data_IF_785434614320
#
_entry.id   IF_785434614320
#
_cell.length_a   1.000
_cell.length_b   1.000
_cell.length_c   1.000
_cell.angle_alpha   90.00
_cell.angle_beta   90.00
_cell.angle_gamma   90.00
#
_symmetry.space_group_name_H-M   'P 1'
#
loop_
_entity.id
_entity.type
_entity.pdbx_description
1 polymer ?
#
# COMPACT_ATOMS: atom_id res chain seq x y z
N UNK A 1 28.45 -1.25 3.82
CA UNK A 1 26.98 -0.85 4.77
C UNK A 1 25.96 -2.44 4.61
N UNK A 2 25.52 -2.62 6.05
CA UNK A 2 24.67 -3.66 6.50
C UNK A 2 23.46 -3.71 5.63
N UNK A 3 22.50 -2.60 5.09
CA UNK A 3 22.01 -2.60 3.98
C UNK A 3 21.61 -0.87 3.67
N UNK A 4 20.89 -0.63 2.78
CA UNK A 4 20.49 0.82 1.97
C UNK A 4 19.25 1.16 1.33
N UNK A 5 18.58 2.05 2.31
CA UNK A 5 16.84 1.97 1.66
C UNK A 5 16.69 3.83 2.32
N UNK A 6 16.41 4.41 0.93
CA UNK A 6 16.07 4.92 1.22
C UNK A 6 14.50 6.14 0.57
N UNK A 7 13.79 4.93 0.52
CA UNK A 7 12.28 4.84 -0.71
C UNK A 7 11.20 5.72 0.67
N UNK A 8 11.97 6.08 1.57
CA UNK A 8 10.25 7.19 2.65
C UNK A 8 10.82 8.60 3.28
N UNK A 9 10.17 9.27 2.89
CA UNK A 9 10.59 10.64 3.93
C UNK A 9 11.21 10.53 5.58
N UNK A 10 11.08 9.45 5.97
CA UNK A 10 11.46 9.23 7.53
C UNK A 10 12.85 8.67 7.19
N UNK A 11 13.49 7.97 6.06
CA UNK A 11 15.00 8.05 5.80
C UNK A 11 15.94 8.54 7.02
N UNK A 12 16.74 7.85 6.98
CA UNK A 12 17.60 8.36 8.33
C UNK A 12 18.23 9.80 7.68
N UNK A 13 18.33 10.59 8.47
CA UNK A 13 19.37 12.07 8.00
C UNK A 13 18.26 12.74 6.35
N UNK A 14 17.60 12.28 5.88
CA UNK A 14 16.94 12.41 4.79
C UNK A 14 17.91 11.81 3.69
N UNK A 15 18.30 11.09 3.94
CA UNK A 15 19.44 10.60 2.91
C UNK A 15 19.78 9.29 2.74
N UNK A 16 19.40 8.30 3.94
CA UNK A 16 19.37 6.79 4.03
C UNK A 16 19.37 5.65 4.79
N UNK A 17 19.13 4.96 4.99
CA UNK A 17 19.11 3.80 6.12
C UNK A 17 20.23 3.16 5.95
N UNK A 18 21.62 3.16 6.63
CA UNK A 18 22.12 2.09 6.61
C UNK A 18 22.23 0.71 7.53
N UNK A 19 21.80 0.83 8.11
CA UNK A 19 22.30 0.04 9.20
C UNK A 19 20.73 -0.46 9.78
N UNK A 20 19.78 0.01 10.49
CA UNK A 20 18.16 -0.14 10.38
C UNK A 20 17.35 0.79 10.45
N UNK A 21 16.38 0.37 9.26
CA UNK A 21 15.19 1.38 8.69
C UNK A 21 14.85 2.30 10.77
N UNK A 22 14.42 3.49 9.95
CA UNK A 22 13.89 4.41 11.10
C UNK A 22 12.21 3.54 11.68
N UNK A 23 11.75 3.27 10.02
CA UNK A 23 10.59 2.27 10.17
C UNK A 23 10.59 0.89 10.91
N UNK A 24 11.98 0.76 11.63
CA UNK A 24 11.83 -0.67 12.23
C UNK A 24 12.73 -1.66 11.65
N UNK A 25 12.40 -1.63 9.78
CA UNK A 25 13.09 -2.66 9.14
C UNK A 25 14.35 -2.61 9.40
N UNK A 26 14.72 -4.26 9.70
CA UNK A 26 16.12 -4.62 9.40
C UNK A 26 17.21 -5.07 8.55
N UNK A 27 18.07 -4.85 8.50
CA UNK A 27 19.06 -5.16 7.40
C UNK A 27 18.67 -6.73 6.31
N UNK A 28 18.24 -7.40 7.21
CA UNK A 28 17.78 -9.11 6.38
C UNK A 28 16.66 -8.70 5.66
N UNK A 29 15.51 -8.13 6.05
CA UNK A 29 14.43 -8.00 5.11
C UNK A 29 14.70 -6.38 4.60
N UNK A 30 15.38 -5.91 4.48
CA UNK A 30 15.71 -4.40 3.49
C UNK A 30 16.47 -4.91 2.30
N UNK A 31 17.10 -6.25 2.68
CA UNK A 31 18.35 -6.78 1.55
C UNK A 31 17.58 -7.84 0.84
N UNK A 32 16.38 -8.59 1.71
CA UNK A 32 15.31 -9.40 0.75
C UNK A 32 14.19 -8.72 -0.33
N UNK A 33 13.93 -7.46 0.49
CA UNK A 33 13.42 -6.63 -0.50
C UNK A 33 13.72 -6.17 -2.00
N UNK A 34 15.07 -5.83 -1.64
CA UNK A 34 16.42 -5.60 -2.45
C UNK A 34 16.17 -7.08 -3.84
N UNK A 35 16.51 -7.99 -3.19
CA UNK A 35 16.67 -9.41 -4.08
C UNK A 35 15.52 -9.47 -4.58
N UNK A 36 14.16 -9.18 -4.23
CA UNK A 36 12.61 -9.51 -4.28
C UNK A 36 12.54 -8.20 -5.57
N UNK A 37 13.09 -7.05 -5.48
CA UNK A 37 13.15 -6.17 -6.63
C UNK A 37 14.00 -6.59 -7.81
N UNK A 38 15.48 -6.90 -7.99
CA UNK A 38 16.35 -7.44 -8.49
C UNK A 38 15.54 -8.94 -9.46
N UNK A 39 14.77 -9.54 -8.89
CA UNK A 39 14.24 -10.85 -9.47
C UNK A 39 13.00 -10.29 -10.17
N UNK A 40 12.34 -9.22 -9.75
CA UNK A 40 11.03 -9.00 -10.44
C UNK A 40 11.42 -7.67 -11.85
N UNK A 41 12.85 -7.36 -11.82
CA UNK A 41 13.29 -6.33 -13.07
C UNK A 41 13.98 -7.47 -13.64
N UNK A 42 14.55 -9.00 -13.66
CA UNK A 42 14.67 -10.04 -14.65
C UNK A 42 13.37 -10.92 -14.97
N UNK A 43 12.17 -10.45 -14.44
CA UNK A 43 11.28 -11.44 -15.09
C UNK A 43 10.98 -10.59 -15.84
N UNK A 44 10.86 -8.88 -16.20
CA UNK A 44 10.53 -8.10 -16.88
C UNK A 44 10.95 -8.14 -17.68
N UNK A 45 12.55 -8.39 -17.83
CA UNK A 45 13.21 -8.46 -19.23
C UNK A 45 12.99 -9.95 -19.79
N UNK A 46 12.58 -10.63 -19.21
CA UNK A 46 12.52 -12.04 -19.92
C UNK A 46 10.83 -12.04 -20.76
N UNK A 47 9.61 -11.03 -20.39
CA UNK A 47 8.42 -11.05 -20.55
C UNK A 47 8.66 -9.69 -21.74
N UNK A 48 9.44 -9.01 -21.29
CA UNK A 48 9.84 -7.75 -22.88
C UNK A 48 10.27 -8.85 -24.18
N UNK A 49 11.28 -10.08 -23.92
CA UNK A 49 11.99 -10.82 -24.59
C UNK A 49 10.83 -11.60 -25.23
N UNK A 50 10.37 -12.34 -24.72
CA UNK A 50 9.06 -13.36 -25.16
C UNK A 50 7.95 -12.18 -25.82
N UNK A 51 7.50 -11.14 -25.66
CA UNK A 51 6.85 -10.02 -26.20
C UNK A 51 7.09 -10.19 -27.54
N UNK A 52 8.74 -9.61 -27.75
CA UNK A 52 9.51 -8.52 -28.72
C UNK A 52 9.82 -10.38 -30.24
N UNK A 53 9.87 -11.35 -29.30
CA UNK A 53 9.80 -12.56 -30.11
C UNK A 53 8.55 -13.13 -30.49
N UNK A 54 7.26 -13.02 -29.58
CA UNK A 54 5.97 -13.34 -30.30
C UNK A 54 6.09 -14.73 -29.44
N UNK A 55 6.53 -14.95 -28.50
CA UNK A 55 6.68 -16.31 -27.42
C UNK A 55 5.53 -16.14 -27.04
N UNK A 56 4.45 -17.00 -26.23
CA UNK A 56 4.05 -17.22 -25.45
C UNK A 56 4.10 -17.77 -24.01
N UNK A 57 4.40 -17.12 -23.13
CA UNK A 57 4.84 -17.44 -21.61
C UNK A 57 3.71 -17.43 -20.40
N UNK A 58 4.21 -17.62 -19.32
CA UNK A 58 2.87 -18.23 -18.43
C UNK A 58 3.02 -16.24 -17.96
N UNK A 59 1.99 -15.96 -17.16
CA UNK A 59 1.39 -14.23 -16.84
C UNK A 59 2.07 -14.08 -15.31
N UNK A 60 2.64 -12.81 -15.52
CA UNK A 60 3.79 -12.93 -14.40
C UNK A 60 3.12 -11.27 -13.50
N UNK A 61 1.70 -10.82 -14.28
CA UNK A 61 0.96 -9.65 -14.06
C UNK A 61 0.69 -9.62 -12.76
N UNK A 62 0.06 -10.08 -12.26
CA UNK A 62 -0.20 -10.71 -10.71
C UNK A 62 1.24 -10.53 -9.60
N UNK A 63 1.68 -11.51 -9.78
CA UNK A 63 3.01 -11.88 -9.35
C UNK A 63 4.11 -10.59 -8.82
N UNK A 64 3.94 -10.06 -10.40
CA UNK A 64 4.87 -8.59 -9.99
C UNK A 64 4.16 -7.29 -9.74
N UNK A 65 2.74 -7.52 -9.87
CA UNK A 65 1.77 -6.45 -9.30
C UNK A 65 1.77 -6.40 -7.59
N UNK A 66 1.75 -8.08 -6.83
CA UNK A 66 1.72 -8.14 -5.56
C UNK A 66 2.93 -7.66 -5.17
N UNK A 67 4.17 -8.42 -5.73
CA UNK A 67 5.51 -8.41 -4.96
C UNK A 67 6.16 -7.14 -4.99
N UNK A 68 5.27 -6.04 -5.56
CA UNK A 68 6.15 -4.76 -5.61
C UNK A 68 5.67 -4.05 -4.19
N UNK A 69 3.97 -4.57 -3.97
CA UNK A 69 3.42 -3.59 -3.08
C UNK A 69 3.93 -4.61 -1.55
N UNK A 70 4.01 -5.65 -1.82
CA UNK A 70 5.11 -6.47 -0.68
C UNK A 70 6.31 -5.24 0.07
N UNK A 71 6.88 -4.73 -0.99
CA UNK A 71 8.00 -3.46 -0.64
C UNK A 71 7.93 -2.68 -0.35
N UNK A 72 6.41 -2.15 -0.37
CA UNK A 72 6.42 -0.82 0.26
C UNK A 72 6.29 -0.47 1.39
N UNK A 73 6.90 0.52 2.05
CA UNK A 73 7.18 1.22 3.75
C UNK A 73 6.21 0.68 4.36
N UNK A 74 6.80 0.04 5.58
CA UNK A 74 5.27 -0.50 6.56
C UNK A 74 4.66 -1.43 6.12
N UNK A 75 4.60 -2.20 4.66
CA UNK A 75 3.74 -3.44 4.16
C UNK A 75 4.44 -4.53 4.80
N UNK A 76 5.37 -5.37 4.49
CA UNK A 76 5.90 -6.67 5.35
C UNK A 76 7.30 -6.46 5.86
N UNK A 77 7.37 -7.19 7.15
CA UNK A 77 8.33 -7.23 7.86
C UNK A 77 9.21 -8.72 7.96
N UNK A 78 8.27 -9.32 7.53
CA UNK A 78 8.56 -11.58 7.56
C UNK A 78 8.97 -11.77 6.41
N UNK A 79 10.73 -12.03 7.00
CA UNK A 79 11.23 -12.59 6.16
C UNK A 79 11.48 -13.60 5.00
N UNK A 80 10.28 -14.37 6.11
CA UNK A 80 9.97 -15.65 5.23
C UNK A 80 8.60 -15.51 4.26
N UNK A 81 7.90 -14.65 5.00
CA UNK A 81 7.21 -14.41 3.37
C UNK A 81 7.74 -13.84 2.20
N UNK A 82 8.47 -13.13 2.32
CA UNK A 82 9.24 -12.44 1.14
C UNK A 82 10.14 -13.09 0.49
N UNK A 83 11.02 -14.53 1.43
CA UNK A 83 11.83 -15.20 0.72
C UNK A 83 10.69 -16.22 -0.13
N UNK A 84 9.56 -16.40 0.52
CA UNK A 84 8.72 -17.21 -0.25
C UNK A 84 8.26 -16.89 -1.90
N UNK A 85 8.13 -15.33 -2.18
CA UNK A 85 7.74 -14.39 -2.80
C UNK A 85 8.81 -14.27 -3.86
N UNK A 86 10.15 -14.45 -3.67
CA UNK A 86 11.18 -14.40 -4.22
C UNK A 86 11.00 -15.84 -4.92
N UNK A 87 11.10 -17.15 -4.14
CA UNK A 87 11.06 -18.44 -4.84
C UNK A 87 9.88 -18.37 -5.81
N UNK A 88 8.74 -17.78 -5.65
CA UNK A 88 7.82 -17.92 -6.68
C UNK A 88 8.23 -17.49 -7.82
N UNK A 89 8.40 -16.34 -7.73
CA UNK A 89 9.33 -15.57 -8.62
C UNK A 89 10.22 -16.29 -9.83
N UNK A 90 11.21 -16.75 -8.83
CA UNK A 90 12.10 -17.60 -9.55
C UNK A 90 11.34 -18.67 -10.31
N UNK A 91 10.46 -19.88 -9.92
CA UNK A 91 9.58 -20.50 -10.37
C UNK A 91 8.87 -20.19 -12.09
N UNK A 92 8.71 -18.81 -11.92
CA UNK A 92 8.33 -17.71 -13.18
C UNK A 92 9.21 -17.57 -14.18
N UNK A 93 10.23 -17.26 -13.81
CA UNK A 93 11.00 -17.10 -14.35
C UNK A 93 12.29 -18.06 -15.19
N UNK A 94 11.93 -19.25 -14.46
CA UNK A 94 12.61 -20.57 -15.09
C UNK A 94 11.22 -21.01 -16.31
N UNK A 95 10.55 -20.67 -16.07
CA UNK A 95 9.18 -21.20 -17.22
C UNK A 95 8.96 -20.50 -18.15
N UNK A 96 9.54 -18.99 -17.90
CA UNK A 96 9.15 -17.98 -19.13
C UNK A 96 10.73 -18.31 -20.01
N UNK A 97 11.92 -18.58 -19.50
CA UNK A 97 13.21 -18.76 -20.06
C UNK A 97 13.06 -20.32 -20.62
N UNK A 98 12.38 -21.18 -19.92
CA UNK A 98 12.39 -21.93 -20.75
C UNK A 98 11.58 -22.24 -21.96
N UNK A 99 10.46 -21.63 -21.67
CA UNK A 99 9.48 -21.38 -22.83
C UNK A 99 10.06 -20.35 -24.42
N UNK A 100 10.87 -19.63 -24.04
CA UNK A 100 11.57 -18.73 -24.81
C UNK A 100 12.62 -19.77 -25.50
N UNK A 101 13.60 -20.59 -24.93
CA UNK A 101 14.70 -21.15 -25.26
C UNK A 101 14.12 -22.67 -26.09
N UNK A 102 12.79 -23.19 -25.98
CA UNK A 102 11.98 -23.99 -26.44
C UNK A 102 11.05 -23.55 -27.81
N UNK A 103 11.56 -22.33 -28.10
CA UNK A 103 11.26 -21.76 -29.10
C UNK A 103 12.60 -20.89 -29.70
N UNK A 104 14.01 -21.35 -29.33
CA UNK A 104 14.65 -21.38 -29.66
C UNK A 104 15.52 -19.83 -29.88
N UNK A 105 14.75 -18.85 -29.12
CA UNK A 105 15.53 -17.75 -28.71
C UNK A 105 16.39 -17.56 -27.88
N UNK A 106 17.36 -17.11 -28.21
CA UNK A 106 18.86 -16.74 -27.50
C UNK A 106 18.28 -15.46 -25.84
N UNK A 107 18.73 -16.06 -24.92
CA UNK A 107 18.71 -14.65 -23.71
C UNK A 107 20.01 -14.33 -23.60
N UNK A 108 20.91 -13.88 -24.83
CA UNK A 108 22.15 -13.44 -24.37
C UNK A 108 21.42 -11.98 -24.32
N UNK A 109 22.95 -11.22 -23.82
CA UNK A 109 22.38 -9.59 -23.62
C UNK A 109 21.69 -9.00 -22.49
N UNK A 110 20.85 -10.39 -21.79
CA UNK A 110 19.86 -9.94 -20.38
C UNK A 110 20.82 -9.24 -19.31
N UNK A 111 20.24 -9.14 -18.65
CA UNK A 111 20.68 -8.82 -17.32
C UNK A 111 20.92 -10.10 -16.59
N UNK A 112 22.21 -10.25 -15.56
CA UNK A 112 21.90 -11.21 -15.02
C UNK A 112 20.90 -11.46 -13.75
N UNK A 113 20.32 -10.29 -13.29
CA UNK A 113 18.73 -10.54 -13.13
C UNK A 113 18.25 -11.76 -13.80
N UNK A 114 18.09 -12.09 -14.78
CA UNK A 114 16.91 -12.51 -15.95
C UNK A 114 17.69 -14.69 -15.88
N UNK A 115 18.92 -14.29 -15.32
CA UNK A 115 19.31 -15.76 -15.91
C UNK A 115 19.50 -16.33 -13.99
N UNK A 116 19.97 -15.42 -13.00
CA UNK A 116 20.00 -15.67 -11.64
C UNK A 116 19.22 -16.74 -11.58
N UNK A 117 19.59 -17.75 -10.41
CA UNK A 117 18.53 -18.57 -9.74
C UNK A 117 19.25 -19.85 -8.41
N UNK A 118 18.35 -19.94 -7.57
CA UNK A 118 18.98 -20.12 -6.34
C UNK A 118 17.93 -20.68 -5.76
N UNK A 119 18.11 -22.07 -5.34
CA UNK A 119 16.72 -22.75 -4.42
C UNK A 119 16.31 -23.19 -3.17
N UNK A 120 17.40 -22.63 -2.28
CA UNK A 120 17.60 -22.69 -0.79
C UNK A 120 17.73 -21.75 -0.37
N UNK A 121 17.07 -21.14 1.00
CA UNK A 121 17.12 -19.77 1.70
C UNK A 121 18.17 -19.26 2.21
N UNK A 122 19.19 -20.06 2.75
CA UNK A 122 20.78 -19.87 2.68
C UNK A 122 21.08 -19.18 1.38
N UNK A 123 21.18 -19.46 0.40
CA UNK A 123 21.90 -19.42 -0.84
C UNK A 123 20.76 -17.55 -1.43
N UNK A 124 19.51 -17.61 -1.18
CA UNK A 124 18.89 -16.32 -1.32
C UNK A 124 19.07 -15.04 -0.93
N UNK A 125 19.33 -15.79 0.94
CA UNK A 125 19.99 -14.99 2.19
C UNK A 125 21.73 -14.16 1.85
N UNK A 126 22.43 -15.41 1.15
CA UNK A 126 23.66 -14.76 0.36
C UNK A 126 23.34 -13.88 -0.51
N UNK A 127 22.58 -14.02 -1.45
CA UNK A 127 22.68 -13.63 -2.77
C UNK A 127 22.05 -11.69 -2.52
N UNK A 128 21.15 -11.91 -1.30
CA UNK A 128 20.50 -10.50 -0.74
C UNK A 128 21.59 -10.02 -0.15
N UNK A 129 22.57 -10.27 0.48
CA UNK A 129 23.56 -10.01 0.86
C UNK A 129 24.83 -9.10 -0.42
N UNK A 130 24.21 -9.38 -1.65
CA UNK A 130 25.58 -8.69 -2.48
C UNK A 130 25.45 -7.30 -2.79
N UNK A 131 26.10 -6.57 -3.25
CA UNK A 131 26.09 -5.16 -3.38
C UNK A 131 25.36 -5.01 -4.90
N UNK A 132 25.35 -6.02 -5.77
CA UNK A 132 24.53 -6.04 -7.16
C UNK A 132 22.78 -6.29 -7.28
N UNK A 133 22.39 -6.75 -6.08
CA UNK A 133 20.91 -6.20 -6.20
C UNK A 133 20.83 -5.19 -5.76
N UNK A 134 21.41 -4.43 -4.91
CA UNK A 134 20.94 -3.36 -3.83
C UNK A 134 20.52 -1.95 -4.82
N UNK A 135 20.29 -0.91 -4.18
CA UNK A 135 20.69 0.48 -5.30
C UNK A 135 21.21 0.91 -4.99
N UNK A 136 22.47 0.53 -4.71
CA UNK A 136 23.68 1.21 -4.70
C UNK A 136 24.70 0.69 -5.85
N UNK A 137 23.99 -0.40 -6.61
CA UNK A 137 24.56 -1.03 -7.97
C UNK A 137 24.69 -0.14 -8.99
N UNK A 138 23.88 0.90 -8.73
CA UNK A 138 23.30 2.18 -10.02
C UNK A 138 24.66 3.36 -9.04
N UNK A 139 25.76 3.04 -9.87
CA UNK A 139 26.56 4.42 -9.49
C UNK A 139 26.49 5.58 -9.62
N UNK A 140 26.07 5.62 -10.80
CA UNK A 140 25.78 7.58 -11.22
C UNK A 140 24.66 7.92 -10.60
N UNK A 141 24.75 9.06 -9.98
CA UNK A 141 23.94 9.56 -8.82
C UNK A 141 22.36 9.75 -9.52
N UNK A 142 22.08 10.51 -10.56
CA UNK A 142 21.27 10.89 -10.99
C UNK A 142 20.50 9.97 -11.86
N UNK A 143 21.26 8.90 -12.78
CA UNK A 143 20.93 7.56 -13.33
C UNK A 143 20.06 6.86 -11.53
N UNK A 144 20.70 6.94 -10.96
CA UNK A 144 20.32 6.19 -9.56
C UNK A 144 19.03 6.67 -9.19
N UNK A 145 18.97 7.85 -8.85
CA UNK A 145 17.35 8.81 -9.09
C UNK A 145 16.97 8.63 -9.73
N UNK A 146 16.52 8.70 -10.88
CA UNK A 146 15.36 8.45 -11.61
C UNK A 146 14.76 7.39 -11.95
N UNK A 147 16.13 6.27 -11.66
CA UNK A 147 16.12 4.63 -11.65
C UNK A 147 14.88 4.04 -10.45
N UNK A 148 15.34 5.02 -8.97
CA UNK A 148 14.50 4.57 -8.03
C UNK A 148 13.19 4.90 -7.65
N UNK A 149 13.38 6.85 -8.63
CA UNK A 149 11.91 7.27 -8.39
C UNK A 149 10.66 6.42 -9.85
N UNK A 150 10.78 6.11 -10.66
CA UNK A 150 10.09 5.58 -11.33
C UNK A 150 10.08 4.14 -10.66
N UNK A 151 10.98 3.42 -9.73
CA UNK A 151 10.69 1.98 -9.18
C UNK A 151 9.64 2.93 -8.37
N UNK A 152 9.78 3.63 -7.24
CA UNK A 152 8.74 3.90 -6.13
C UNK A 152 7.92 4.26 -6.77
N UNK A 153 7.43 4.92 -8.09
CA UNK A 153 6.39 5.32 -8.46
C UNK A 153 5.38 3.71 -8.66
N UNK A 154 5.85 2.83 -8.98
CA UNK A 154 5.31 1.28 -9.79
C UNK A 154 4.91 0.91 -8.49
N UNK A 155 5.86 0.79 -7.29
CA UNK A 155 5.30 0.44 -6.12
C UNK A 155 3.78 1.20 -5.85
N UNK A 156 3.84 2.41 -6.24
CA UNK A 156 2.50 3.01 -5.02
C UNK A 156 1.40 2.69 -6.92
N UNK A 157 1.63 2.84 -7.85
CA UNK A 157 0.66 2.12 -8.98
C UNK A 157 -0.04 0.87 -8.32
N UNK A 158 1.44 -0.70 -8.41
CA UNK A 158 0.75 -1.47 -7.70
C UNK A 158 0.12 -1.84 -7.20
N UNK A 159 -0.04 -0.69 -5.68
CA UNK A 159 -1.10 -1.16 -4.59
C UNK A 159 -2.18 -0.89 -4.97
N UNK A 160 -2.55 0.50 -6.01
CA UNK A 160 -3.66 1.09 -6.53
C UNK A 160 -4.67 -0.61 -7.72
N UNK A 161 -3.68 -0.56 -8.22
CA UNK A 161 -4.00 -1.91 -9.14
C UNK A 161 -4.18 -3.22 -8.43
N UNK A 162 -3.87 -3.58 -7.33
CA UNK A 162 -4.24 -4.58 -6.30
C UNK A 162 -5.52 -4.70 -6.03
N UNK A 163 -5.63 -3.50 -5.43
CA UNK A 163 -7.11 -2.96 -4.50
C UNK A 163 -8.12 -3.01 -5.84
N UNK A 164 -7.85 -2.70 -7.27
CA UNK A 164 -9.09 -2.46 -8.39
C UNK A 164 -8.95 -4.28 -8.57
N UNK A 165 -7.95 -4.83 -8.96
CA UNK A 165 -7.95 -6.30 -8.99
C UNK A 165 -8.73 -7.24 -8.13
N UNK A 166 -8.89 -7.01 -6.68
CA UNK A 166 -9.46 -7.71 -5.75
C UNK A 166 -11.00 -7.05 -5.81
N UNK A 167 -11.42 -6.36 -6.53
CA UNK A 167 -12.75 -5.71 -6.90
C UNK A 167 -13.22 -6.62 -8.20
N UNK A 168 -12.33 -7.10 -9.18
CA UNK A 168 -12.25 -7.82 -10.29
C UNK A 168 -12.16 -6.69 -11.40
N UNK A 169 -11.50 -5.34 -11.23
CA UNK A 169 -11.00 -4.55 -12.27
C UNK A 169 -9.52 -4.61 -12.87
N UNK A 170 -9.06 -4.55 -13.87
CA UNK A 170 -7.62 -4.53 -14.16
C UNK A 170 -7.50 -4.29 -15.11
N UNK A 171 -6.28 -3.81 -15.79
CA UNK A 171 -5.84 -3.54 -16.68
C UNK A 171 -4.54 -3.54 -17.29
N UNK A 172 -4.27 -4.95 -18.61
CA UNK A 172 -3.46 -5.05 -19.21
C UNK A 172 -2.13 -4.17 -19.38
N UNK A 173 -2.79 -2.87 -20.15
CA UNK A 173 -1.90 -1.72 -20.39
C UNK A 173 -1.37 -1.27 -19.15
N UNK A 174 -1.88 -1.48 -18.14
CA UNK A 174 -1.00 -1.16 -16.68
C UNK A 174 0.21 -2.19 -16.23
N UNK A 175 -0.35 -3.57 -16.96
CA UNK A 175 0.49 -4.36 -16.14
C UNK A 175 1.61 -4.47 -17.27
N UNK A 176 1.76 -4.04 -18.22
CA UNK A 176 2.37 -3.78 -19.68
C UNK A 176 3.38 -2.50 -19.52
N UNK A 177 2.95 -1.35 -18.73
CA UNK A 177 3.54 -0.55 -17.97
C UNK A 177 4.56 -1.02 -17.44
N UNK A 178 4.47 -1.45 -15.98
CA UNK A 178 4.88 -1.97 -15.22
C UNK A 178 6.05 -2.71 -15.48
N UNK A 179 6.11 -3.95 -16.27
CA UNK A 179 6.60 -4.76 -17.09
C UNK A 179 7.90 -3.53 -17.86
N UNK A 180 7.00 -3.13 -18.52
CA UNK A 180 8.69 -2.26 -19.27
C UNK A 180 9.42 -1.40 -18.37
N UNK A 181 8.87 -0.60 -17.31
CA UNK A 181 9.67 0.20 -16.63
C UNK A 181 10.31 -0.50 -15.94
N UNK A 182 10.08 -1.64 -15.27
CA UNK A 182 11.41 -2.23 -14.66
C UNK A 182 11.89 -2.93 -15.03
N UNK A 183 11.80 -3.57 -16.22
CA UNK A 183 13.07 -3.41 -17.43
C UNK A 183 13.87 -2.59 -17.67
N UNK A 184 13.18 -1.16 -18.00
CA UNK A 184 13.95 -0.28 -18.40
C UNK A 184 15.10 0.35 -16.99
N UNK A 185 14.78 0.04 -15.68
CA UNK A 185 15.54 0.36 -14.76
C UNK A 185 16.65 -0.95 -14.72
N UNK A 186 16.90 -1.50 -15.15
CA UNK A 186 18.39 -2.71 -15.94
C UNK A 186 19.00 -2.34 -17.24
N UNK A 187 18.49 -0.98 -18.07
CA UNK A 187 18.98 -0.69 -18.97
C UNK A 187 19.87 0.37 -18.86
N UNK A 188 21.38 0.44 -19.02
CA UNK A 188 22.31 1.12 -18.87
C UNK A 188 22.62 1.78 -20.15
N UNK A 189 21.54 1.39 -21.47
CA UNK A 189 21.84 2.51 -22.60
C UNK A 189 20.98 3.33 -22.47
N UNK A 190 20.17 3.74 -21.31
CA UNK A 190 19.13 4.73 -21.42
C UNK A 190 19.53 5.91 -21.31
N UNK A 191 19.43 6.96 -21.62
CA UNK A 191 20.09 8.76 -20.97
C UNK A 191 19.20 8.67 -19.66
N UNK A 192 19.71 9.59 -19.26
CA UNK A 192 19.02 10.71 -18.27
C UNK A 192 17.32 11.34 -19.00
N UNK A 193 17.65 11.56 -20.24
CA UNK A 193 16.65 12.58 -20.80
C UNK A 193 15.26 11.45 -20.97
N UNK A 194 15.82 9.84 -21.34
CA UNK A 194 15.06 8.61 -21.36
C UNK A 194 14.51 8.29 -20.18
N UNK A 195 14.76 8.80 -19.47
CA UNK A 195 14.60 8.31 -17.64
C UNK A 195 13.71 9.58 -16.84
N UNK A 196 13.49 10.74 -17.60
CA UNK A 196 13.10 11.41 -17.01
C UNK A 196 11.48 11.09 -17.50
N UNK A 197 11.89 11.01 -19.38
CA UNK A 197 10.30 10.82 -20.32
C UNK A 197 9.65 9.43 -19.28
N UNK A 198 10.45 8.15 -19.06
CA UNK A 198 10.00 7.60 -18.05
C UNK A 198 8.85 7.90 -17.13
N UNK A 199 9.70 8.82 -16.11
CA UNK A 199 9.17 8.91 -14.93
C UNK A 199 7.59 9.70 -14.81
N UNK A 200 7.84 10.87 -16.45
CA UNK A 200 6.49 11.22 -16.46
C UNK A 200 5.12 10.41 -17.36
N UNK A 201 6.42 9.43 -17.94
CA UNK A 201 4.92 8.46 -18.56
C UNK A 201 4.11 7.04 -16.82
N UNK A 202 5.23 7.17 -16.12
CA UNK A 202 4.59 6.92 -14.33
C UNK A 202 3.93 7.26 -13.72
N UNK A 203 3.64 8.76 -13.95
CA UNK A 203 2.64 9.65 -13.68
C UNK A 203 1.54 9.47 -14.26
N UNK A 204 1.75 9.15 -15.72
CA UNK A 204 0.43 9.27 -16.88
C UNK A 204 -0.43 7.75 -16.60
N UNK A 205 -0.06 6.77 -15.70
CA UNK A 205 -0.28 5.20 -15.82
C UNK A 205 -0.71 5.12 -14.47
N UNK A 206 -0.19 6.17 -13.67
CA UNK A 206 -0.16 6.66 -11.81
C UNK A 206 -1.72 6.92 -12.44
N UNK A 207 -2.10 8.12 -13.16
CA UNK A 207 -3.58 8.26 -13.08
C UNK A 207 -4.47 7.20 -13.35
N UNK A 208 -3.82 6.70 -14.71
CA UNK A 208 -4.92 5.81 -15.46
C UNK A 208 -5.39 4.70 -14.65
N UNK A 209 -4.45 4.47 -13.22
CA UNK A 209 -4.87 3.29 -12.10
C UNK A 209 -5.04 3.80 -10.90
N UNK A 210 -5.71 4.85 -10.34
CA UNK A 210 -6.05 5.91 -9.67
C UNK A 210 -7.60 5.88 -10.17
N UNK A 211 -7.71 6.30 -11.61
CA UNK A 211 -8.98 6.31 -12.41
C UNK A 211 -9.76 4.85 -12.12
N UNK A 212 -8.91 3.57 -12.55
CA UNK A 212 -9.62 2.33 -12.57
C UNK A 212 -10.26 1.78 -10.91
N UNK A 213 -8.98 2.44 -10.03
CA UNK A 213 -9.15 2.12 -8.65
C UNK A 213 -11.00 2.86 -7.96
N UNK A 214 -10.71 3.90 -8.58
CA UNK A 214 -12.06 5.08 -7.93
C UNK A 214 -13.28 4.13 -8.91
N UNK A 215 -13.29 3.98 -9.88
CA UNK A 215 -14.48 3.30 -10.49
C UNK A 215 -14.78 1.89 -9.82
N UNK A 216 -13.97 1.13 -9.77
CA UNK A 216 -13.99 -0.02 -8.72
C UNK A 216 -14.24 0.21 -7.71
N UNK A 217 -14.00 1.23 -6.91
CA UNK A 217 -14.34 0.99 -5.66
C UNK A 217 -16.22 1.99 -5.59
N UNK A 218 -16.05 2.70 -6.31
CA UNK A 218 -17.89 3.44 -6.72
C UNK A 218 -18.57 2.75 -7.32
N UNK A 219 -18.21 1.68 -8.12
CA UNK A 219 -19.53 0.61 -9.07
C UNK A 219 -19.41 -0.18 -7.89
N UNK A 220 -18.34 -0.75 -6.67
CA UNK A 220 -18.71 -1.74 -5.84
C UNK A 220 -20.17 -1.09 -4.79
N UNK A 221 -19.31 -0.30 -4.38
CA UNK A 221 -20.44 -0.27 -3.02
C UNK A 221 -20.77 1.42 -2.87
N UNK A 222 -20.60 2.28 -4.12
CA UNK A 222 -21.63 3.24 -4.54
C UNK A 222 -20.71 4.51 -4.18
N UNK A 223 -21.18 5.45 -4.82
CA UNK A 223 -20.02 6.73 -4.78
C UNK A 223 -19.86 7.21 -3.14
N UNK A 224 -19.05 8.01 -2.74
CA UNK A 224 -19.10 8.12 -1.01
C UNK A 224 -19.68 9.48 -1.16
N UNK A 225 -20.60 9.62 0.18
CA UNK A 225 -21.63 10.64 0.06
C UNK A 225 -21.05 11.36 1.35
N UNK A 226 -21.78 12.33 1.96
CA UNK A 226 -21.58 13.67 3.17
C UNK A 226 -22.02 12.59 4.22
N UNK A 227 -21.42 12.37 5.00
CA UNK A 227 -21.33 11.44 6.35
C UNK A 227 -20.65 11.83 7.39
N UNK A 228 -21.16 11.86 8.65
CA UNK A 228 -20.82 11.83 9.83
C UNK A 228 -20.39 10.44 10.63
N UNK A 229 -19.24 10.67 11.04
CA UNK A 229 -17.98 9.32 11.18
C UNK A 229 -18.27 9.50 13.25
N UNK A 230 -18.79 8.73 13.57
CA UNK A 230 -18.07 8.57 15.49
C UNK A 230 -16.80 8.15 15.50
N UNK A 231 -16.63 8.59 16.44
CA UNK A 231 -15.26 8.58 17.32
C UNK A 231 -14.89 8.08 18.11
N UNK A 232 -16.07 7.97 18.68
CA UNK A 232 -15.94 7.16 20.52
C UNK A 232 -16.67 5.83 20.21
N UNK A 233 -16.52 5.00 21.39
CA UNK A 233 -16.85 3.36 21.08
C UNK A 233 -17.64 3.14 22.03
N UNK A 234 -18.39 1.81 21.61
CA UNK A 234 -19.48 0.65 22.25
C UNK A 234 -18.67 -0.05 23.51
N UNK A 235 -19.41 -0.92 24.22
CA UNK A 235 -19.10 -1.89 24.97
C UNK A 235 -19.10 -3.40 24.58
N UNK A 236 -18.94 -3.21 23.38
CA UNK A 236 -19.19 -4.63 22.85
C UNK A 236 -17.68 -5.17 22.30
N UNK A 237 -17.09 -6.78 22.24
CA UNK A 237 -15.86 -6.82 21.94
C UNK A 237 -15.95 -6.54 20.27
N UNK A 238 -14.58 -5.89 20.23
CA UNK A 238 -14.68 -5.44 18.74
C UNK A 238 -13.45 -5.38 18.06
N UNK A 239 -13.44 -5.73 16.34
CA UNK A 239 -12.23 -6.05 15.67
C UNK A 239 -12.04 -4.32 14.95
N UNK A 240 -10.65 -4.24 14.87
CA UNK A 240 -10.04 -2.82 14.38
C UNK A 240 -9.83 -2.74 12.58
N UNK A 241 -9.83 -2.55 12.12
CA UNK A 241 -9.96 -2.60 10.34
C UNK A 241 -8.92 -1.36 10.09
N UNK A 242 -6.97 -1.66 9.34
CA UNK A 242 -6.76 -0.86 9.34
C UNK A 242 -5.95 -0.91 8.06
N UNK A 243 -5.40 -0.09 6.93
CA UNK A 243 -5.01 -0.61 5.34
C UNK A 243 -5.92 0.50 4.69
N UNK A 244 -6.28 -0.19 3.62
CA UNK A 244 -7.46 0.30 2.73
C UNK A 244 -8.27 -0.61 1.96
N UNK A 245 -7.73 -1.96 1.83
CA UNK A 245 -8.79 -2.38 1.23
C UNK A 245 -9.81 -2.70 1.36
N UNK A 246 -11.37 -2.63 0.35
CA UNK A 246 -12.31 -2.48 1.18
C UNK A 246 -13.43 -3.66 0.64
N UNK A 247 -12.14 -4.85 0.06
CA UNK A 247 -13.37 -6.17 -0.74
C UNK A 247 -12.86 -6.58 0.86
N UNK A 248 -11.53 -6.75 1.56
CA UNK A 248 -11.24 -7.56 2.81
C UNK A 248 -12.62 -6.70 3.93
N UNK A 249 -12.75 -5.47 3.98
CA UNK A 249 -13.89 -4.82 5.20
C UNK A 249 -15.38 -5.55 4.73
N UNK A 250 -15.67 -5.69 3.51
CA UNK A 250 -16.91 -6.37 3.13
C UNK A 250 -17.02 -7.34 3.73
N UNK A 251 -15.80 -8.37 3.40
CA UNK A 251 -15.96 -9.69 3.74
C UNK A 251 -15.69 -10.43 5.22
N UNK A 252 -15.25 -9.05 5.97
CA UNK A 252 -15.34 -9.05 7.50
C UNK A 252 -16.53 -8.69 7.33
N UNK A 253 -17.33 -7.53 7.39
CA UNK A 253 -18.60 -6.86 7.81
C UNK A 253 -19.57 -7.95 7.65
N UNK A 254 -19.40 -8.86 6.86
CA UNK A 254 -20.48 -9.77 6.35
C UNK A 254 -20.34 -11.10 7.20
N UNK A 255 -19.23 -11.81 7.65
CA UNK A 255 -18.81 -12.81 8.56
C UNK A 255 -18.85 -12.30 9.97
N UNK A 256 -18.68 -10.66 10.19
CA UNK A 256 -18.83 -10.38 11.61
C UNK A 256 -20.73 -10.02 11.63
N UNK A 257 -21.64 -10.39 10.65
CA UNK A 257 -23.38 -10.09 11.19
C UNK A 257 -23.47 -10.91 12.12
N UNK A 258 -24.19 -10.18 13.06
CA UNK A 258 -25.11 -11.08 13.84
C UNK A 258 -24.34 -12.38 15.26
N UNK A 259 -23.14 -11.70 14.71
CA UNK A 259 -21.83 -12.12 16.06
C UNK A 259 -21.76 -11.71 17.61
N UNK A 260 -22.07 -10.05 17.51
CA UNK A 260 -21.83 -9.66 18.99
C UNK A 260 -20.31 -9.07 18.88
N UNK A 261 -20.13 -9.06 17.61
CA UNK A 261 -18.67 -8.15 18.18
C UNK A 261 -18.94 -7.07 16.79
N UNK A 262 -17.97 -6.18 17.35
CA UNK A 262 -18.36 -4.71 16.56
C UNK A 262 -17.19 -4.27 15.77
N UNK A 263 -17.08 -3.34 14.19
CA UNK A 263 -15.78 -3.39 13.51
C UNK A 263 -15.46 -1.76 12.96
N UNK A 264 -14.86 -1.94 13.73
CA UNK A 264 -14.37 -0.23 13.67
C UNK A 264 -13.15 0.00 12.29
N UNK A 265 -13.11 1.21 12.20
CA UNK A 265 -12.14 1.50 11.24
C UNK A 265 -10.99 2.12 11.69
N UNK A 266 -9.79 1.84 10.87
CA UNK A 266 -8.57 2.88 11.51
C UNK A 266 -7.56 3.51 10.36
N UNK A 267 -6.82 4.77 10.39
CA UNK A 267 -6.28 5.21 9.83
C UNK A 267 -6.60 5.68 8.14
N UNK A 268 -6.36 4.84 7.11
CA UNK A 268 -6.97 4.97 6.09
C UNK A 268 -8.47 4.16 5.97
N UNK A 269 -8.47 3.76 6.81
CA UNK A 269 -10.13 2.58 6.34
C UNK A 269 -10.98 3.48 6.67
N UNK A 270 -10.62 4.81 7.68
CA UNK A 270 -11.32 6.31 7.72
C UNK A 270 -12.90 6.08 6.80
N UNK A 271 -12.38 6.28 5.15
CA UNK A 271 -13.10 6.62 4.19
C UNK A 271 -14.34 5.81 3.70
N UNK A 272 -14.48 4.17 4.69
CA UNK A 272 -15.05 3.04 4.30
C UNK A 272 -16.44 3.19 4.59
N UNK A 273 -16.40 4.31 6.00
CA UNK A 273 -17.42 4.70 6.63
C UNK A 273 -18.52 5.60 5.70
N UNK A 274 -17.86 6.33 4.29
CA UNK A 274 -18.70 7.37 3.76
C UNK A 274 -19.61 6.30 2.39
N UNK A 275 -19.05 5.09 2.11
CA UNK A 275 -20.00 4.41 1.01
C UNK A 275 -20.82 4.10 1.41
N UNK A 276 -22.11 3.86 0.41
CA UNK A 276 -23.32 3.41 1.24
C UNK A 276 -23.75 2.23 1.55
N UNK A 277 -23.12 1.44 0.33
CA UNK A 277 -22.60 -0.06 0.63
C UNK A 277 -22.53 -0.34 2.28
N UNK A 278 -21.66 0.04 2.88
CA UNK A 278 -21.17 -0.37 4.31
C UNK A 278 -22.53 0.35 5.30
N UNK A 279 -22.60 1.63 5.24
CA UNK A 279 -24.00 2.11 5.87
C UNK A 279 -24.75 1.53 6.85
N UNK A 280 -25.03 -0.02 5.93
CA UNK A 280 -26.77 -0.69 6.04
C UNK A 280 -26.10 -1.61 7.35
N UNK A 281 -24.44 -1.88 8.19
CA UNK A 281 -24.19 -2.92 8.65
C UNK A 281 -24.20 -2.03 9.87
N UNK A 282 -25.27 -2.30 11.33
CA UNK A 282 -25.38 -1.90 12.53
C UNK A 282 -24.20 -1.96 13.68
N UNK A 283 -23.43 -2.71 13.30
CA UNK A 283 -22.23 -3.25 13.71
C UNK A 283 -20.67 -2.42 13.54
N UNK A 284 -20.73 -1.56 12.17
CA UNK A 284 -20.04 -0.86 11.99
C UNK A 284 -19.97 0.43 12.81
N UNK A 285 -19.19 0.94 13.51
CA UNK A 285 -19.42 1.63 14.62
C UNK A 285 -19.02 3.14 14.31
N UNK A 286 -17.65 3.16 13.41
CA UNK A 286 -17.01 4.21 13.54
C UNK A 286 -15.73 3.70 13.25
N UNK A 287 -14.63 4.95 13.43
CA UNK A 287 -13.33 5.08 13.38
C UNK A 287 -12.64 5.00 14.61
N UNK A 288 -11.43 4.56 15.30
CA UNK A 288 -10.91 4.54 15.96
C UNK A 288 -9.92 5.02 15.77
N UNK A 289 -9.20 6.32 16.96
CA UNK A 289 -7.85 6.61 16.80
C UNK A 289 -7.28 7.89 15.35
N UNK A 290 -6.28 7.64 15.63
CA UNK A 290 -5.48 9.42 14.35
C UNK A 290 -4.95 8.27 13.01
N UNK A 291 -3.81 8.52 13.01
CA UNK A 291 -2.59 7.93 11.67
C UNK A 291 -1.90 7.24 12.13
N UNK A 292 -1.65 6.29 11.15
CA UNK A 292 -1.03 4.88 11.44
C UNK A 292 0.22 5.03 12.30
N UNK A 293 0.86 6.27 12.57
CA UNK A 293 2.22 6.24 13.65
C UNK A 293 1.94 6.31 14.84
N UNK A 294 0.54 6.57 15.36
CA UNK A 294 0.45 6.33 16.55
C UNK A 294 -0.21 5.13 17.38
N UNK A 295 0.06 3.70 16.28
CA UNK A 295 -0.95 2.68 16.89
C UNK A 295 -0.19 2.05 17.51
N UNK A 296 1.03 2.20 17.99
CA UNK A 296 1.56 1.78 19.20
C UNK A 296 0.91 1.84 20.77
N UNK A 297 0.27 3.52 21.11
CA UNK A 297 -0.49 3.61 22.14
C UNK A 297 -2.11 3.29 21.39
N UNK A 298 -2.70 3.46 20.41
CA UNK A 298 -4.17 3.51 20.39
C UNK A 298 -4.48 1.97 20.28
N UNK A 299 -3.59 1.22 19.70
CA UNK A 299 -3.93 -0.29 19.65
C UNK A 299 -3.52 -1.15 20.92
N UNK A 300 -3.25 -0.29 21.73
CA UNK A 300 -3.13 -1.03 22.96
C UNK A 300 -4.49 -0.89 24.15
N UNK A 301 -5.24 0.41 23.55
CA UNK A 301 -6.24 1.00 24.08
C UNK A 301 -7.37 -0.05 23.58
N UNK A 302 -7.09 0.02 21.94
CA UNK A 302 -8.30 -1.16 21.50
C UNK A 302 -8.94 -2.28 21.89
N UNK A 303 -7.80 -2.76 22.73
CA UNK A 303 -8.36 -3.92 23.83
C UNK A 303 -8.20 -5.36 22.18
N UNK A 304 -9.42 -5.12 21.13
CA UNK A 304 -9.48 -6.34 20.28
C UNK A 304 -8.33 -6.97 19.33
N UNK A 305 -8.57 -7.38 18.48
CA UNK A 305 -7.94 -8.03 17.53
C UNK A 305 -7.92 -6.81 16.41
N UNK A 306 -6.80 -6.70 16.03
CA UNK A 306 -6.39 -5.60 14.95
C UNK A 306 -6.27 -6.72 13.28
N UNK A 307 -6.78 -5.89 12.61
CA UNK A 307 -6.55 -6.80 10.54
C UNK A 307 -5.71 -5.88 10.09
N UNK A 308 -4.74 -5.86 9.79
CA UNK A 308 -4.36 -5.24 8.16
C UNK A 308 -4.39 -5.80 7.06
N UNK A 309 -5.11 -4.97 6.59
CA UNK A 309 -5.34 -5.31 4.98
C UNK A 309 -4.12 -5.11 4.04
N UNK A 310 -3.35 -3.48 4.73
CA UNK A 310 -2.07 -3.35 4.05
C UNK A 310 -1.27 -2.84 4.79
N UNK A 311 -0.08 -2.14 4.10
CA UNK A 311 0.62 -0.96 4.88
C UNK A 311 -0.68 -0.25 5.52
N UNK A 312 0.04 0.78 6.76
CA UNK A 312 1.22 1.11 7.98
C UNK A 312 1.51 -0.09 8.64
N UNK A 313 1.75 -1.22 8.71
CA UNK A 313 2.34 -2.20 10.18
C UNK A 313 3.62 -1.22 10.43
N UNK A 314 3.72 -0.95 11.92
CA UNK A 314 4.75 -0.62 12.70
C UNK A 314 5.35 -1.38 13.78
N UNK A 315 6.82 -2.20 14.00
CA UNK A 315 6.62 -3.21 14.48
C UNK A 315 6.50 -3.19 15.86
N UNK A 316 5.20 -3.90 16.54
CA UNK A 316 4.16 -3.85 17.41
C UNK A 316 5.07 -4.30 18.56
N UNK A 317 4.58 -4.14 20.06
CA UNK A 317 4.83 -4.45 21.11
C UNK A 317 4.68 -6.23 21.01
N UNK A 318 5.48 -6.70 21.53
CA UNK A 318 5.66 -8.31 21.96
C UNK A 318 4.21 -9.14 22.33
N UNK A 319 3.58 -8.15 23.08
CA UNK A 319 2.70 -9.02 23.71
C UNK A 319 0.88 -8.52 22.67
N UNK A 320 1.74 -7.75 21.97
CA UNK A 320 0.67 -7.48 20.72
C UNK A 320 0.59 -8.29 19.62
N UNK A 321 2.00 -8.93 19.58
CA UNK A 321 1.91 -9.71 17.99
C UNK A 321 0.63 -10.78 17.97
N UNK A 322 -0.16 -11.86 18.80
CA UNK A 322 -0.73 -12.32 18.91
C UNK A 322 -2.45 -11.95 18.22
N UNK A 323 -2.59 -10.83 18.68
CA UNK A 323 -3.76 -10.38 18.41
C UNK A 323 -3.78 -9.64 16.76
N UNK A 324 -2.00 -9.12 16.39
CA UNK A 324 -2.31 -8.81 15.04
C UNK A 324 -2.42 -9.96 14.15
N UNK A 325 -3.79 -9.56 13.39
CA UNK A 325 -3.94 -10.27 12.11
C UNK A 325 -3.46 -9.87 10.98
N UNK A 326 -2.76 -10.32 9.75
CA UNK A 326 -2.21 -9.92 7.93
C UNK A 326 -3.03 -10.42 7.12
N UNK A 327 -2.69 -10.01 6.08
CA UNK A 327 -3.83 -10.25 5.09
C UNK A 327 -2.90 -9.41 3.73
N UNK A 328 -3.10 -10.05 2.46
CA UNK A 328 -3.14 -9.50 1.20
C UNK A 328 -1.25 -9.07 1.16
N UNK A 329 -0.96 -8.12 0.96
CA UNK A 329 0.96 -7.86 1.29
C UNK A 329 1.35 -7.34 2.14
N UNK A 330 0.45 -7.52 2.96
CA UNK A 330 1.16 -6.96 5.02
C UNK A 330 1.46 -8.13 5.47
N UNK A 331 2.82 -8.07 6.13
CA UNK A 331 2.92 -9.04 6.92
C UNK A 331 4.02 -8.83 8.14
N UNK A 332 3.86 -9.39 9.09
CA UNK A 332 4.78 -9.37 10.07
C UNK A 332 5.13 -10.57 11.25
N UNK A 333 6.91 -11.14 11.06
CA UNK A 333 7.02 -12.49 12.30
C UNK A 333 6.10 -12.66 13.39
N UNK A 334 5.07 -13.67 13.06
CA UNK A 334 4.73 -14.52 14.13
C UNK A 334 3.22 -13.81 14.73
N UNK A 335 2.84 -12.90 13.61
CA UNK A 335 0.86 -12.49 13.32
C UNK A 335 0.80 -13.16 12.54
N UNK A 336 -1.13 -13.89 12.57
CA UNK A 336 -1.57 -14.85 11.60
C UNK A 336 -1.42 -14.07 10.69
N UNK A 337 -1.22 -14.96 9.25
CA UNK A 337 -2.25 -14.41 8.32
C UNK A 337 -3.10 -14.86 7.33
N UNK A 338 -3.72 -14.44 7.12
CA UNK A 338 -4.86 -14.72 5.85
C UNK A 338 -5.12 -14.93 5.12
N UNK A 339 -5.27 -15.99 4.06
CA UNK A 339 -5.05 -16.07 3.07
C UNK A 339 -6.77 -15.97 2.62
N UNK A 340 -6.35 -15.88 1.38
CA UNK A 340 -7.80 -16.07 0.44
C UNK A 340 -7.63 -17.81 -0.23
N UNK A 341 -8.95 -18.73 -0.10
CA UNK A 341 -9.50 -19.87 -0.97
C UNK A 341 -8.98 -19.33 -2.88
N UNK A 342 -9.56 -19.93 -3.41
CA UNK A 342 -9.38 -20.08 -4.54
C UNK A 342 -10.36 -19.50 -5.34
N UNK A 343 -11.39 -18.85 -4.65
CA UNK A 343 -12.66 -17.89 -4.99
C UNK A 343 -12.75 -16.29 -4.30
N UNK A 344 -11.26 -16.36 -4.01
CA UNK A 344 -10.66 -15.09 -3.09
C UNK A 344 -11.49 -14.88 -1.85
N UNK A 345 -11.89 -15.56 -1.07
CA UNK A 345 -13.11 -15.84 -0.34
C UNK A 345 -12.36 -15.85 1.05
N UNK A 346 -11.96 -14.78 2.32
CA UNK A 346 -10.81 -15.10 3.15
C UNK A 346 -11.51 -15.27 4.55
N UNK A 347 -11.06 -16.67 5.43
CA UNK A 347 -12.10 -17.10 6.61
C UNK A 347 -11.62 -15.87 7.17
N UNK A 348 -12.63 -15.20 8.38
CA UNK A 348 -12.26 -14.61 9.25
C UNK A 348 -12.46 -15.14 10.52
N UNK A 349 -13.53 -16.16 10.69
CA UNK A 349 -14.02 -16.76 11.33
C UNK A 349 -12.46 -17.04 12.96
N UNK A 350 -11.75 -17.09 12.74
CA UNK A 350 -10.63 -16.93 13.63
C UNK A 350 -10.28 -15.63 14.41
N UNK A 351 -10.62 -14.70 13.72
CA UNK A 351 -10.02 -13.65 14.29
C UNK A 351 -11.57 -13.08 14.88
N UNK A 352 -12.87 -13.72 14.64
CA UNK A 352 -14.45 -12.60 14.94
C UNK A 352 -14.23 -13.86 16.58
N UNK A 353 -13.79 -15.43 16.20
CA UNK A 353 -13.84 -15.69 17.77
C UNK A 353 -12.64 -15.60 18.80
N UNK A 354 -11.39 -14.54 18.56
CA UNK A 354 -10.28 -14.22 19.12
C UNK A 354 -10.96 -12.70 19.77
N UNK A 355 -11.61 -11.93 18.96
CA UNK A 355 -12.42 -10.66 19.18
C UNK A 355 -13.37 -11.07 20.91
N UNK A 356 -14.26 -12.18 20.64
CA UNK A 356 -15.71 -12.55 21.98
C UNK A 356 -14.78 -12.82 23.12
N UNK A 357 -13.11 -13.13 23.49
CA UNK A 357 -12.44 -13.12 24.43
C UNK A 357 -11.57 -12.22 25.23
N UNK A 358 -11.72 -10.92 24.24
CA UNK A 358 -11.39 -9.39 24.37
C UNK A 358 -11.64 -8.62 24.86
N UNK A 359 -11.51 -7.59 26.12
CA UNK A 359 -12.34 -6.62 26.16
C UNK A 359 -12.93 -5.78 24.92
N UNK A 360 -14.02 -4.73 25.29
CA UNK A 360 -14.58 -3.95 24.57
C UNK A 360 -12.86 -2.74 24.56
N UNK A 361 -13.22 -1.69 23.15
CA UNK A 361 -12.58 -1.48 23.19
C UNK A 361 -12.54 0.22 24.54
N UNK A 362 -11.34 0.35 24.87
CA UNK A 362 -11.27 1.86 25.41
C UNK A 362 -11.35 3.05 24.86
N UNK A 363 -12.29 3.55 25.24
CA UNK A 363 -12.50 5.34 24.70
C UNK A 363 -11.18 5.98 24.98
N UNK A 364 -10.66 7.03 23.45
CA UNK A 364 -9.61 7.69 23.56
C UNK A 364 -9.90 9.52 23.47
N UNK A 365 -11.31 9.17 22.72
CA UNK A 365 -11.92 10.57 21.90
C UNK A 365 -13.37 10.15 21.75
N UNK A 366 -14.11 11.19 21.67
CA UNK A 366 -15.90 11.09 21.80
C UNK A 366 -16.28 12.21 20.48
N UNK A 367 -17.34 12.18 20.14
CA UNK A 367 -17.63 13.28 18.89
C UNK A 367 -17.92 12.52 17.53
N UNK A 368 -17.66 13.56 16.72
CA UNK A 368 -17.80 12.81 15.33
C UNK A 368 -16.84 13.55 14.08
N UNK A 369 -16.57 12.82 13.12
CA UNK A 369 -15.50 13.98 12.10
C UNK A 369 -16.28 13.80 10.71
N UNK A 370 -16.42 15.03 9.93
CA UNK A 370 -17.22 14.45 8.54
C UNK A 370 -16.38 14.33 7.39
N UNK A 371 -17.09 13.72 6.96
CA UNK A 371 -16.37 13.12 5.47
C UNK A 371 -17.12 12.51 4.14
N UNK A 372 -17.04 12.31 3.20
CA UNK A 372 -17.28 11.68 1.74
C UNK A 372 -17.42 12.54 1.08
N UNK A 373 -16.51 13.75 1.17
CA UNK A 373 -16.62 14.79 -0.11
C UNK A 373 -15.51 14.69 -1.67
N UNK A 374 -16.11 13.34 -1.88
CA UNK A 374 -15.56 12.54 -3.37
C UNK A 374 -15.30 13.24 -4.25
N UNK A 375 -15.19 12.94 -5.62
CA UNK A 375 -15.97 13.67 -6.92
C UNK A 375 -17.36 13.72 -7.61
N UNK A 376 -18.42 13.01 -7.31
CA UNK A 376 -19.67 12.68 -7.40
C UNK A 376 -20.30 14.04 -6.50
N UNK A 377 -19.58 13.86 -4.93
CA UNK A 377 -20.71 14.34 -3.97
C UNK A 377 -19.93 16.01 -4.48
N UNK A 378 -18.81 16.12 -4.54
CA UNK A 378 -18.23 17.50 -4.80
C UNK A 378 -18.96 17.87 -6.10
N UNK A 379 -19.09 17.59 -7.30
CA UNK A 379 -19.74 17.78 -8.65
C UNK A 379 -21.45 17.85 -7.74
N UNK A 380 -21.77 17.26 -7.29
CA UNK A 380 -23.54 17.38 -6.89
C UNK A 380 -23.77 19.03 -5.98
N UNK A 381 -21.99 19.27 -5.88
CA UNK A 381 -22.76 20.74 -5.04
C UNK A 381 -22.07 21.58 -5.76
N UNK A 382 -21.42 21.56 -6.98
CA UNK A 382 -20.41 22.60 -8.10
C UNK A 382 -21.75 23.80 -8.04
N UNK A 383 -22.24 24.21 -7.87
CA UNK A 383 -23.24 24.93 -8.45
C UNK A 383 -22.81 26.10 -6.99
N UNK A 384 -23.20 25.37 -5.56
CA UNK A 384 -22.98 26.46 -4.18
C UNK A 384 -21.55 26.43 -4.52
N UNK A 385 -20.71 25.47 -4.75
CA UNK A 385 -18.81 26.38 -4.53
C UNK A 385 -18.72 26.78 -5.39
N UNK A 386 -19.27 27.05 -6.60
CA UNK A 386 -18.61 28.23 -7.68
C UNK A 386 -19.31 29.60 -6.92
N UNK A 387 -20.78 29.08 -6.62
CA UNK A 387 -21.17 30.45 -6.32
C UNK A 387 -20.67 31.25 -4.88
N UNK A 388 -19.71 30.60 -3.80
CA UNK A 388 -19.03 30.52 -2.83
C UNK A 388 -17.88 31.11 -3.35
N UNK A 389 -17.13 31.13 -4.73
CA UNK A 389 -16.30 31.49 -4.99
C UNK A 389 -16.52 32.97 -5.45
N UNK A 390 -17.31 33.02 -6.20
CA UNK A 390 -17.59 34.23 -7.03
C UNK A 390 -17.92 34.98 -5.97
N UNK A 391 -18.61 34.66 -4.71
CA UNK A 391 -19.20 35.93 -4.17
C UNK A 391 -17.81 36.19 -2.86
N UNK A 392 -17.06 35.51 -3.08
CA UNK A 392 -15.99 35.86 -2.16
C UNK A 392 -16.07 35.30 -0.67
N UNK A 393 -17.09 34.27 -0.59
CA UNK A 393 -17.16 33.79 0.33
C UNK A 393 -16.03 32.65 0.92
N UNK A 394 -15.91 32.07 -0.23
CA UNK A 394 -14.20 31.02 -0.28
C UNK A 394 -13.55 31.67 -1.17
N UNK A 395 -12.65 32.59 -0.80
CA UNK A 395 -10.92 32.78 -1.68
C UNK A 395 -10.06 31.93 -2.25
N UNK A 396 -10.30 30.53 -1.53
CA UNK A 396 -8.89 29.67 -1.76
C UNK A 396 -9.21 28.16 -1.25
N UNK A 397 -8.96 27.46 -2.08
CA UNK A 397 -8.55 26.03 -1.87
C UNK A 397 -7.56 25.84 -1.57
N UNK A 398 -7.36 24.78 -0.38
CA UNK A 398 -5.68 24.48 -0.23
C UNK A 398 -5.83 22.76 -0.14
N UNK A 399 -4.62 22.53 -1.08
CA UNK A 399 -4.53 20.18 -1.24
C UNK A 399 -3.50 20.42 0.13
N UNK A 400 -4.41 19.65 0.85
CA UNK A 400 -3.28 19.73 2.10
C UNK A 400 -3.72 17.34 2.22
N UNK A 401 -4.08 17.09 1.08
CA UNK A 401 -3.91 15.56 0.72
C UNK A 401 -2.21 15.15 1.34
N UNK A 402 -2.18 13.41 1.38
CA UNK A 402 -0.93 12.90 1.70
C UNK A 402 -1.01 12.24 2.45
N UNK A 403 0.57 11.89 3.13
CA UNK A 403 0.43 10.59 4.15
C UNK A 403 1.04 12.08 5.44
N UNK A 404 0.51 11.27 6.57
CA UNK A 404 1.29 11.44 7.95
C UNK A 404 2.43 10.78 7.92
N UNK A 405 3.09 11.01 9.27
CA UNK A 405 4.51 10.35 9.46
C UNK A 405 4.80 10.76 11.12
N UNK A 406 5.73 10.14 11.61
CA UNK A 406 6.16 10.68 13.49
C UNK A 406 6.86 12.12 13.43
N UNK A 407 7.48 12.46 12.57
CA UNK A 407 8.69 13.24 12.27
C UNK A 407 7.88 14.84 13.35
N UNK A 408 8.18 15.55 13.88
CA UNK A 408 7.64 16.27 14.63
C UNK A 408 7.38 17.89 13.66
N UNK A 409 8.59 18.03 12.64
CA UNK A 409 8.10 19.22 12.16
C UNK A 409 6.49 19.02 11.17
N UNK A 410 6.02 17.90 11.28
CA UNK A 410 4.94 18.03 10.67
C UNK A 410 3.95 18.57 11.63
N UNK A 411 3.90 19.62 12.87
CA UNK A 411 3.12 19.97 13.62
C UNK A 411 2.75 21.35 12.81
N UNK A 412 3.58 21.61 11.89
CA UNK A 412 3.60 22.98 10.46
C UNK A 412 2.20 22.23 10.15
N UNK A 413 1.81 21.48 9.77
CA UNK A 413 0.40 21.08 9.09
C UNK A 413 -0.93 21.36 9.93
N UNK A 414 -0.49 21.62 11.12
CA UNK A 414 -2.25 21.76 12.03
C UNK A 414 -1.94 22.68 12.35
N UNK A 415 -0.84 23.69 12.76
CA UNK A 415 -0.68 25.15 12.58
C UNK A 415 -0.66 25.89 11.71
N UNK A 416 -0.54 25.09 10.48
CA UNK A 416 -0.81 25.99 9.60
C UNK A 416 -2.35 25.88 8.73
N UNK A 417 -3.33 24.83 9.31
CA UNK A 417 -4.49 24.64 9.15
C UNK A 417 -4.95 25.60 10.37
N UNK A 418 -4.94 25.79 11.08
CA UNK A 418 -5.13 26.32 12.18
C UNK A 418 -5.14 28.16 12.05
N UNK A 419 -4.23 28.42 11.36
CA UNK A 419 -3.51 30.11 10.73
C UNK A 419 -4.30 30.46 9.81
N UNK A 420 -5.01 28.83 9.09
CA UNK A 420 -5.79 29.66 7.77
C UNK A 420 -7.05 31.00 8.06
N UNK A 421 -7.16 31.76 6.99
CA UNK A 421 -8.47 32.73 6.76
C UNK A 421 -9.64 31.61 6.97
N UNK A 422 -10.50 32.07 7.35
CA UNK A 422 -12.08 31.28 7.73
C UNK A 422 -12.65 31.28 6.31
N UNK A 423 -12.20 31.84 5.55
CA UNK A 423 -12.97 32.22 4.04
C UNK A 423 -11.97 31.01 2.77
N UNK A 424 -11.06 30.13 3.57
CA UNK A 424 -10.62 29.02 2.63
C UNK A 424 -10.56 27.55 2.98
N UNK A 425 -10.58 27.10 2.17
CA UNK A 425 -11.36 25.28 2.77
C UNK A 425 -10.31 24.21 1.82
N UNK A 426 -9.86 23.89 2.97
CA UNK A 426 -9.04 22.26 2.93
C UNK A 426 -9.80 21.39 2.26
N UNK A 427 -8.77 20.90 0.97
CA UNK A 427 -8.88 19.80 0.21
C UNK A 427 -7.77 18.65 0.71
N UNK A 428 -8.73 17.77 1.36
CA UNK A 428 -7.80 16.45 1.81
C UNK A 428 -8.17 15.01 1.25
N UNK A 429 -7.25 14.12 1.14
CA UNK A 429 -7.15 12.34 1.02
C UNK A 429 -6.21 12.26 1.77
N UNK A 430 -6.20 10.73 2.09
CA UNK A 430 -5.37 10.12 2.79
C UNK A 430 -4.77 10.60 4.52
N UNK A 431 -3.74 9.78 5.15
CA UNK A 431 -3.96 10.07 5.96
C UNK A 431 -3.13 11.35 6.89
N UNK A 432 -3.16 12.23 6.09
CA UNK A 432 -2.59 13.82 6.08
C UNK A 432 -3.74 14.04 6.92
N UNK A 433 -5.02 13.99 6.53
CA UNK A 433 -6.45 14.80 7.31
C UNK A 433 -6.01 14.68 8.99
N UNK A 434 -5.27 13.62 9.41
CA UNK A 434 -5.36 13.58 11.06
C UNK A 434 -4.65 14.43 11.62
N UNK A 435 -3.90 15.57 10.46
CA UNK A 435 -2.96 16.36 11.40
C UNK A 435 -4.80 17.15 11.89
N UNK A 436 -5.19 17.83 10.97
CA UNK A 436 -6.35 18.88 10.87
C UNK A 436 -7.56 18.34 10.71
N UNK A 437 -8.12 17.15 11.18
CA UNK A 437 -9.59 16.97 10.58
C UNK A 437 -10.51 16.52 11.80
N UNK A 438 -9.80 17.07 13.14
CA UNK A 438 -10.12 16.73 14.15
C UNK A 438 -10.45 18.41 15.33
N UNK A 439 -9.93 19.40 14.45
CA UNK A 439 -9.36 20.55 14.88
C UNK A 439 -11.15 21.19 14.98
N UNK A 440 -11.44 22.21 15.41
CA UNK A 440 -12.96 22.66 15.75
C UNK A 440 -13.35 23.56 15.07
#
# INVERSE_FOLDING_TARGET
MSMFCYQCQEAAKGVGCTVKGVCGKNEEVANLQDLLMYNLKGIAQLVKKAEKENVAVPNANHHVMTALFTTITNANFDDQAIIKKIKEGLTLKEEIAGALKNAGISLDGLHEAASWNESSDDQIIAKSNTPEVGILATENEDVRSLRELITYGLKGMAAYAEHAYNLGQESEDIYQFMIKALAATLDDSLSADDLVQLTLETGKYGVDTMAMLDSANTSTYGNPEITEVNIGVRNNPAILVSGHDLKDFEQLLEQTKGTGVDVYTHSEMLPANYYPAFKKYDHFVGNYGNSWWKQKEEFESFNGPILFTTNCIVPPKEDHVSRIYTTGSSGYPGCVHIEPDENGKKDFSQIIEHAKKLDAPTEIENGTIVGGFAHNQVLALADKVVDAVKSGAIKKFFVMAGCDGRMKSREYYTEFAEELPEDTVILTAGCAKYRYNKLD
#
